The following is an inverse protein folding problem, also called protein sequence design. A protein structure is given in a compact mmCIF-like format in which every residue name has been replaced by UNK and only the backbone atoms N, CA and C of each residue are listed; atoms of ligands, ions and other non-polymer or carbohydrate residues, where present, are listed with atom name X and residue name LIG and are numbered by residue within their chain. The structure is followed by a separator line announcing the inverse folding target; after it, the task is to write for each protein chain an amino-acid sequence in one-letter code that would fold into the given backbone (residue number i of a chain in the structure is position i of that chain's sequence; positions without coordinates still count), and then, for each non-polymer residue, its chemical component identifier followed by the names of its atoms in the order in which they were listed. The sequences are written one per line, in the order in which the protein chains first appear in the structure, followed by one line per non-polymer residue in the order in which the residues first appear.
data_IF_645318119960
#
_entry.id   IF_645318119960
#
_cell.length_a   1.000
_cell.length_b   1.000
_cell.length_c   1.000
_cell.angle_alpha   90.00
_cell.angle_beta   90.00
_cell.angle_gamma   90.00
#
_symmetry.space_group_name_H-M   'P 1'
#
loop_
_entity.id
_entity.type
_entity.pdbx_description
1 polymer ?
#
# COMPACT_ATOMS: atom_id res chain seq x y z
N UNK A 1 49.72 -43.94 -10.24
CA UNK A 1 48.51 -43.06 -9.32
C UNK A 1 48.14 -41.77 -9.50
N UNK A 2 46.35 -42.41 -9.69
CA UNK A 2 46.12 -41.42 -10.26
C UNK A 2 45.52 -40.15 -9.19
N UNK A 3 45.62 -39.05 -9.66
CA UNK A 3 45.05 -37.65 -8.61
C UNK A 3 44.76 -36.92 -9.68
N UNK A 4 42.97 -36.84 -8.92
CA UNK A 4 42.45 -36.00 -9.47
C UNK A 4 42.67 -34.48 -9.99
N UNK A 5 42.10 -33.71 -10.81
CA UNK A 5 41.64 -32.86 -11.48
C UNK A 5 40.40 -32.23 -10.84
N UNK A 6 40.56 -32.02 -9.71
CA UNK A 6 38.85 -31.03 -9.20
C UNK A 6 38.86 -30.10 -10.25
N UNK A 7 37.73 -30.01 -10.80
CA UNK A 7 37.36 -28.58 -11.34
C UNK A 7 36.34 -28.17 -9.95
N UNK A 8 36.71 -27.00 -9.94
CA UNK A 8 35.67 -25.92 -9.15
C UNK A 8 34.90 -25.33 -9.78
N UNK A 9 33.62 -26.24 -10.42
CA UNK A 9 32.87 -25.26 -11.11
C UNK A 9 32.01 -24.18 -10.27
N UNK A 10 32.52 -23.15 -10.22
CA UNK A 10 31.52 -22.14 -9.78
C UNK A 10 29.94 -22.00 -10.20
N UNK A 11 29.11 -22.56 -9.83
CA UNK A 11 27.69 -22.55 -9.72
C UNK A 11 27.43 -20.96 -9.03
N UNK A 12 26.87 -20.43 -10.19
CA UNK A 12 26.61 -18.81 -10.76
C UNK A 12 25.10 -19.39 -10.23
N UNK A 13 24.90 -19.74 -9.01
CA UNK A 13 23.14 -19.30 -8.58
C UNK A 13 22.78 -18.05 -9.59
N UNK A 14 22.40 -18.35 -10.61
CA UNK A 14 21.27 -17.15 -11.45
C UNK A 14 19.87 -17.49 -10.29
N UNK A 15 19.82 -16.05 -9.60
CA UNK A 15 18.84 -15.50 -9.03
C UNK A 15 17.82 -15.51 -10.23
N UNK A 16 16.93 -16.24 -9.92
CA UNK A 16 15.59 -15.74 -11.08
C UNK A 16 15.18 -14.66 -11.38
N UNK A 17 14.73 -13.90 -12.39
CA UNK A 17 14.99 -12.47 -13.08
C UNK A 17 13.25 -11.80 -12.09
N UNK A 18 13.01 -12.75 -11.92
CA UNK A 18 11.70 -12.61 -10.88
C UNK A 18 11.93 -11.51 -9.46
N UNK A 19 13.30 -12.20 -9.25
CA UNK A 19 13.48 -10.70 -7.73
C UNK A 19 13.95 -10.11 -7.94
N UNK A 20 14.11 -9.34 -9.78
CA UNK A 20 14.22 -7.82 -9.92
C UNK A 20 13.03 -7.19 -10.02
N UNK A 21 12.15 -7.64 -10.30
CA UNK A 21 10.57 -6.92 -10.75
C UNK A 21 9.69 -6.20 -9.32
N UNK A 22 10.16 -6.68 -8.04
CA UNK A 22 9.69 -6.12 -7.04
C UNK A 22 10.20 -4.58 -7.00
N UNK A 23 9.20 -3.97 -7.35
CA UNK A 23 9.88 -2.20 -7.65
C UNK A 23 9.62 -1.92 -5.66
N UNK A 24 10.95 -0.50 -6.28
CA UNK A 24 10.92 -0.14 -4.84
C UNK A 24 9.75 0.59 -3.76
N UNK A 25 9.77 -0.53 -2.53
CA UNK A 25 8.62 -0.36 -1.58
C UNK A 25 8.87 0.67 -0.80
N UNK A 26 7.76 1.17 -0.25
CA UNK A 26 8.12 2.21 0.60
C UNK A 26 8.58 1.90 2.29
N UNK A 27 9.15 3.20 2.90
CA UNK A 27 9.63 2.63 3.66
C UNK A 27 8.71 3.75 5.29
N UNK A 28 8.35 4.47 4.47
CA UNK A 28 7.51 5.44 5.15
C UNK A 28 6.13 5.96 4.63
N UNK A 29 4.98 6.55 5.82
CA UNK A 29 3.61 7.15 5.12
C UNK A 29 3.91 7.97 3.93
N UNK A 30 4.82 8.83 3.99
CA UNK A 30 5.17 9.92 3.12
C UNK A 30 6.07 9.48 2.17
N UNK A 31 6.97 8.05 1.89
CA UNK A 31 7.00 7.61 0.77
C UNK A 31 6.16 6.52 0.07
N UNK A 32 4.92 6.16 0.88
CA UNK A 32 3.84 5.77 -0.08
C UNK A 32 3.12 6.83 -0.53
N UNK A 33 2.70 7.78 0.39
CA UNK A 33 1.83 9.03 -0.69
C UNK A 33 2.52 9.27 -2.18
N UNK A 34 3.71 9.70 -1.91
CA UNK A 34 4.48 10.13 -3.14
C UNK A 34 4.64 9.07 -4.01
N UNK A 35 4.64 7.87 -3.65
CA UNK A 35 4.70 6.68 -5.45
C UNK A 35 3.66 6.69 -5.23
N UNK A 36 2.14 6.92 -4.71
CA UNK A 36 0.57 7.74 -5.41
C UNK A 36 0.03 8.94 -5.45
N UNK A 37 1.39 9.64 -6.04
CA UNK A 37 1.07 10.86 -5.80
C UNK A 37 0.27 11.66 -7.21
N UNK A 38 -1.08 11.81 -6.75
CA UNK A 38 -2.29 12.36 -8.07
C UNK A 38 -2.72 13.87 -8.14
N UNK A 39 -1.11 14.37 -7.87
CA UNK A 39 -1.44 16.00 -7.86
C UNK A 39 -0.95 16.18 -9.36
N UNK A 40 -0.88 15.80 -10.21
CA UNK A 40 -0.86 16.13 -11.60
C UNK A 40 -2.07 15.69 -11.93
N UNK A 41 -3.10 15.14 -11.67
CA UNK A 41 -4.31 14.59 -11.90
C UNK A 41 -5.53 16.04 -11.77
N UNK A 42 -4.76 16.73 -10.70
CA UNK A 42 -6.17 17.98 -10.33
C UNK A 42 -5.98 19.16 -11.52
N UNK A 43 -4.43 18.81 -12.55
CA UNK A 43 -4.30 20.08 -13.32
C UNK A 43 -5.53 19.96 -14.55
N UNK A 44 -5.55 18.79 -14.81
CA UNK A 44 -6.53 18.25 -16.11
C UNK A 44 -8.39 18.39 -15.50
N UNK A 45 -8.12 16.94 -14.70
CA UNK A 45 -9.37 17.00 -13.86
C UNK A 45 -9.88 17.39 -12.44
N UNK A 46 -9.66 18.95 -12.32
CA UNK A 46 -10.22 19.58 -11.08
C UNK A 46 -11.20 19.67 -10.51
N UNK A 47 -12.56 19.23 -11.30
CA UNK A 47 -14.00 19.01 -10.72
C UNK A 47 -13.54 17.76 -9.99
N UNK A 48 -13.31 16.58 -10.72
CA UNK A 48 -13.32 15.02 -10.25
C UNK A 48 -12.58 14.79 -8.96
N UNK A 49 -11.09 15.96 -9.20
CA UNK A 49 -10.06 15.71 -8.24
C UNK A 49 -10.76 16.64 -6.66
N UNK A 50 -11.50 17.48 -6.97
CA UNK A 50 -12.23 18.18 -5.41
C UNK A 50 -13.32 17.52 -5.25
N UNK A 51 -14.35 16.87 -5.82
CA UNK A 51 -15.25 15.81 -5.61
C UNK A 51 -14.53 14.90 -4.47
N UNK A 52 -13.35 14.09 -5.43
CA UNK A 52 -12.65 12.97 -4.58
C UNK A 52 -11.95 13.66 -3.11
N UNK A 53 -11.30 14.49 -2.70
CA UNK A 53 -10.72 15.21 -2.09
C UNK A 53 -11.87 15.56 -0.82
N UNK A 54 -12.90 15.72 -1.02
CA UNK A 54 -14.11 15.43 0.34
C UNK A 54 -14.85 14.42 0.69
N UNK A 55 -14.19 12.96 -0.67
CA UNK A 55 -15.03 11.97 -0.22
C UNK A 55 -14.42 10.89 0.95
N UNK A 56 -14.86 9.94 1.37
CA UNK A 56 -14.23 8.72 2.50
C UNK A 56 -12.99 8.32 1.68
N UNK A 57 -12.98 8.03 0.59
CA UNK A 57 -12.05 7.32 -0.24
C UNK A 57 -10.81 8.18 0.28
N UNK A 58 -10.45 9.57 0.07
CA UNK A 58 -9.45 10.34 0.13
C UNK A 58 -9.12 10.33 1.60
N UNK A 59 -9.95 9.75 2.66
CA UNK A 59 -9.38 9.90 3.96
C UNK A 59 -9.62 8.57 4.34
N UNK A 60 -9.90 7.72 3.92
CA UNK A 60 -9.81 6.06 3.70
C UNK A 60 -9.71 4.92 5.33
N UNK A 61 -8.65 6.06 6.03
CA UNK A 61 -8.29 5.60 7.39
C UNK A 61 -8.89 6.23 8.24
N UNK A 62 -9.10 7.63 7.95
CA UNK A 62 -9.61 8.66 9.08
C UNK A 62 -10.95 8.08 9.12
N UNK A 63 -11.77 8.82 8.03
CA UNK A 63 -12.72 7.87 7.97
C UNK A 63 -14.07 8.84 8.61
N UNK A 64 -15.00 8.15 8.44
CA UNK A 64 -16.06 9.07 9.98
C UNK A 64 -15.86 8.59 11.07
N UNK A 65 -16.14 9.23 12.38
CA UNK A 65 -15.60 9.30 13.40
C UNK A 65 -15.11 7.65 13.92
N UNK A 66 -15.92 6.57 13.47
CA UNK A 66 -15.38 5.15 14.18
C UNK A 66 -14.64 4.80 13.44
N UNK A 67 -14.01 5.10 11.83
CA UNK A 67 -13.05 4.22 11.19
C UNK A 67 -11.89 4.39 11.66
N UNK A 68 -11.09 5.31 11.85
CA UNK A 68 -9.49 4.98 13.18
C UNK A 68 -10.43 4.79 14.24
N UNK A 69 -11.17 4.67 15.25
CA UNK A 69 -11.46 3.97 16.52
C UNK A 69 -11.04 2.28 15.65
N UNK A 70 -12.11 2.13 15.19
CA UNK A 70 -12.00 0.28 14.33
C UNK A 70 -11.34 0.39 14.68
N UNK A 71 -10.16 0.71 13.48
CA UNK A 71 -8.73 0.06 13.15
C UNK A 71 -8.04 0.48 14.86
N UNK A 72 -8.18 0.96 15.47
CA UNK A 72 -7.13 1.19 16.56
C UNK A 72 -7.61 0.21 17.73
N UNK A 73 -9.21 -0.27 17.55
CA UNK A 73 -9.01 -1.20 18.45
C UNK A 73 -9.10 -2.34 17.84
N UNK A 74 -9.10 -2.64 16.23
CA UNK A 74 -8.59 -4.35 16.09
C UNK A 74 -7.41 -4.52 15.96
N UNK A 75 -6.03 -2.96 16.14
CA UNK A 75 -5.09 -3.18 16.38
C UNK A 75 -4.75 -3.89 18.07
N UNK A 76 -5.13 -2.95 19.07
CA UNK A 76 -4.79 -2.68 20.57
C UNK A 76 -5.33 -4.34 21.39
N UNK A 77 -7.16 -5.14 20.45
CA UNK A 77 -7.79 -5.73 21.12
C UNK A 77 -7.91 -7.20 20.18
N UNK A 78 -7.54 -6.82 18.85
CA UNK A 78 -7.55 -7.99 18.07
C UNK A 78 -6.48 -8.46 17.99
N UNK A 79 -5.26 -8.22 16.99
CA UNK A 79 -3.90 -8.82 16.45
C UNK A 79 -2.74 -8.37 17.64
N UNK A 80 -3.40 -7.75 18.72
CA UNK A 80 -1.92 -7.75 20.14
C UNK A 80 -2.75 -8.41 21.13
N UNK A 81 -3.96 -8.77 20.80
CA UNK A 81 -4.49 -9.86 22.28
C UNK A 81 -5.34 -11.00 21.58
N UNK A 82 -6.30 -10.82 21.18
CA UNK A 82 -7.25 -11.78 20.81
C UNK A 82 -7.40 -12.56 19.78
N UNK A 83 -6.33 -12.00 18.92
CA UNK A 83 -5.99 -13.10 17.75
C UNK A 83 -4.80 -14.06 17.86
N UNK A 84 -4.68 -15.25 18.63
CA UNK A 84 -3.72 -16.02 19.30
C UNK A 84 -3.14 -16.21 18.10
N UNK A 85 -3.27 -16.36 16.85
CA UNK A 85 -2.78 -16.79 15.95
C UNK A 85 -1.95 -15.92 14.82
N UNK A 86 -1.95 -14.64 15.15
CA UNK A 86 -1.42 -14.03 15.18
C UNK A 86 0.00 -13.40 15.04
N UNK A 87 0.44 -13.76 16.25
CA UNK A 87 2.10 -13.68 16.89
C UNK A 87 2.17 -12.44 16.94
N UNK A 88 1.48 -11.12 16.79
CA UNK A 88 2.05 -10.01 17.52
C UNK A 88 1.22 -10.00 18.69
N UNK A 89 2.10 -9.13 19.19
CA UNK A 89 2.31 -8.84 20.74
C UNK A 89 2.23 -7.35 20.95
N UNK A 90 3.11 -6.56 20.47
CA UNK A 90 3.60 -5.07 20.32
C UNK A 90 3.06 -4.59 18.69
N UNK A 91 3.26 -2.83 18.54
CA UNK A 91 2.85 -2.71 17.42
C UNK A 91 4.11 -2.71 16.95
N UNK A 92 5.26 -3.21 17.21
CA UNK A 92 6.78 -3.35 16.42
C UNK A 92 6.69 -5.33 15.87
N UNK A 93 5.32 -5.73 16.33
CA UNK A 93 5.54 -6.99 15.77
C UNK A 93 4.83 -7.28 14.44
N UNK A 94 3.81 -5.63 14.11
CA UNK A 94 3.03 -5.86 12.93
C UNK A 94 4.02 -5.92 11.83
N UNK A 95 3.58 -6.66 11.31
CA UNK A 95 3.77 -6.62 9.57
C UNK A 95 2.50 -5.84 7.93
N UNK A 96 3.23 -5.52 7.34
CA UNK A 96 2.35 -5.35 5.94
C UNK A 96 0.56 -6.25 6.05
N UNK A 97 1.23 -7.66 5.99
CA UNK A 97 0.01 -8.97 6.20
C UNK A 97 -1.13 -8.48 7.39
N UNK A 98 -0.75 -8.17 8.57
CA UNK A 98 -1.60 -8.14 10.06
C UNK A 98 -2.26 -6.82 9.46
N UNK A 99 -1.93 -6.13 9.08
CA UNK A 99 -3.00 -4.75 8.80
C UNK A 99 -4.00 -4.88 7.44
N UNK A 100 -2.95 -6.03 6.40
CA UNK A 100 -4.02 -5.97 4.95
C UNK A 100 -5.72 -6.56 5.76
N UNK A 101 -5.64 -6.83 6.73
CA UNK A 101 -7.14 -7.18 7.24
C UNK A 101 -8.40 -6.08 7.14
N UNK A 102 -7.91 -4.71 7.33
CA UNK A 102 -8.17 -3.72 7.13
C UNK A 102 -8.28 -3.12 6.02
N UNK A 103 -6.56 -2.80 5.68
CA UNK A 103 -5.89 -2.65 4.51
C UNK A 103 -6.02 -2.79 3.18
N UNK A 104 -6.79 -4.40 3.02
CA UNK A 104 -7.35 -4.78 1.80
C UNK A 104 -8.08 -3.78 0.72
N UNK A 105 -9.01 -3.11 1.49
CA UNK A 105 -10.06 -2.32 1.14
C UNK A 105 -10.15 -0.67 1.44
N UNK A 106 -9.30 -0.32 3.08
CA UNK A 106 -9.11 0.80 3.19
C UNK A 106 -7.78 1.64 2.49
N UNK A 107 -6.56 0.42 2.31
CA UNK A 107 -5.31 1.36 1.89
C UNK A 107 -4.25 0.10 1.36
N UNK A 108 -5.05 -0.17 -0.11
CA UNK A 108 -4.89 -1.38 -1.20
C UNK A 108 -3.20 -1.21 -1.23
N UNK A 109 -2.69 -0.42 -1.23
CA UNK A 109 -1.69 0.47 -1.69
C UNK A 109 -0.54 -0.29 -0.70
N UNK A 110 -0.97 -0.45 0.69
CA UNK A 110 -0.08 -0.85 1.63
C UNK A 110 0.69 -2.14 0.94
N UNK A 111 0.25 -3.07 0.16
CA UNK A 111 0.98 -4.04 -0.35
C UNK A 111 2.51 -3.69 -0.75
N UNK A 112 2.89 -2.47 -0.91
CA UNK A 112 4.23 -1.90 -2.21
C UNK A 112 4.83 -0.80 -0.88
N UNK A 113 4.32 -1.38 0.50
CA UNK A 113 5.44 -0.74 1.51
C UNK A 113 5.94 -2.00 2.20
N UNK A 114 6.92 -1.29 3.22
CA UNK A 114 7.57 -2.39 4.23
C UNK A 114 6.76 -2.56 5.33
N UNK A 115 7.02 -3.15 6.05
CA UNK A 115 6.31 -3.40 7.79
C UNK A 115 6.25 -2.19 8.75
N UNK A 116 7.60 -1.23 8.15
CA UNK A 116 7.51 -0.29 8.82
C UNK A 116 6.44 0.89 8.45
N UNK A 117 5.85 1.00 7.62
CA UNK A 117 4.69 1.31 7.23
C UNK A 117 3.76 1.16 7.73
N UNK A 118 3.65 -0.21 7.93
CA UNK A 118 2.65 -0.92 8.31
C UNK A 118 2.34 -0.32 10.02
N UNK A 119 3.70 -0.69 10.62
CA UNK A 119 3.77 -0.38 11.94
C UNK A 119 3.54 1.83 11.87
N UNK A 120 3.62 2.05 11.44
CA UNK A 120 3.59 3.65 11.01
C UNK A 120 2.37 4.18 11.55
N UNK A 121 1.13 3.26 10.48
CA UNK A 121 -0.24 3.62 10.21
C UNK A 121 -0.67 2.92 11.37
N UNK A 122 -0.18 1.83 12.13
CA UNK A 122 -1.09 1.14 13.19
C UNK A 122 -0.65 1.69 14.52
N UNK A 123 0.43 2.60 14.65
CA UNK A 123 0.40 3.71 16.04
C UNK A 123 0.03 4.74 15.29
N UNK A 124 -0.16 5.53 14.11
CA UNK A 124 -0.93 6.68 14.16
C UNK A 124 -2.34 6.62 14.33
N UNK A 125 -2.91 5.60 14.30
CA UNK A 125 -4.61 5.20 14.59
C UNK A 125 -4.71 4.90 15.45
N UNK A 126 -4.04 4.44 16.68
CA UNK A 126 -4.48 4.27 18.06
C UNK A 126 -4.36 5.87 18.94
N UNK A 127 -3.14 6.05 18.16
CA UNK A 127 -2.99 7.82 18.99
C UNK A 127 -3.59 8.79 18.33
N UNK A 128 -4.58 8.38 17.27
CA UNK A 128 -5.41 9.44 16.41
C UNK A 128 -6.81 9.02 17.01
N UNK A 129 -7.30 8.05 17.35
CA UNK A 129 -8.17 7.13 18.18
C UNK A 129 -8.10 7.96 19.45
N UNK A 130 -6.95 8.45 19.58
CA UNK A 130 -6.97 9.01 21.36
C UNK A 130 -7.05 10.39 21.31
N UNK A 131 -7.07 11.09 20.63
CA UNK A 131 -7.02 12.27 19.82
C UNK A 131 -5.90 12.96 19.77
N UNK A 132 -4.62 12.57 19.16
CA UNK A 132 -3.58 13.51 18.47
C UNK A 132 -4.06 13.87 17.26
N UNK A 133 -4.21 14.81 16.78
CA UNK A 133 -4.49 15.32 15.83
C UNK A 133 -3.09 15.67 14.97
N UNK A 134 -1.95 15.41 15.64
CA UNK A 134 -1.04 15.06 14.66
C UNK A 134 -0.79 14.08 14.20
N UNK A 135 -1.22 12.80 15.09
CA UNK A 135 -1.18 11.46 13.78
C UNK A 135 -2.54 11.61 13.30
N UNK A 136 -3.34 12.19 13.23
CA UNK A 136 -4.61 11.89 12.71
C UNK A 136 -4.24 12.74 11.17
N UNK A 137 -3.27 13.85 10.97
CA UNK A 137 -2.75 14.34 10.37
C UNK A 137 -2.04 13.39 9.59
N UNK A 138 -1.22 12.67 9.75
CA UNK A 138 -0.03 11.47 9.52
C UNK A 138 -0.57 10.46 8.67
N UNK A 139 -1.90 10.35 8.87
CA UNK A 139 -2.79 9.20 8.84
C UNK A 139 -3.90 9.96 7.20
N UNK A 140 -4.06 10.46 7.33
CA UNK A 140 -4.69 11.12 6.41
C UNK A 140 -4.05 12.01 4.63
N UNK A 141 -2.49 11.56 5.00
CA UNK A 141 -1.74 11.55 4.03
C UNK A 141 -1.75 10.38 2.57
N UNK A 142 -2.19 9.71 3.69
CA UNK A 142 -2.73 8.02 2.19
C UNK A 142 -3.93 7.74 2.49
N UNK A 143 -4.77 7.40 1.68
CA UNK A 143 -6.07 7.15 1.27
C UNK A 143 -5.89 6.65 -0.04
N UNK A 144 -7.54 5.85 -0.57
CA UNK A 144 -8.04 5.45 -1.43
C UNK A 144 -7.65 6.81 -2.98
N UNK A 145 -6.89 6.80 -3.63
CA UNK A 145 -7.18 8.08 -4.56
C UNK A 145 -7.13 7.46 -6.13
N UNK A 146 -7.08 8.25 -7.03
CA UNK A 146 -7.16 8.48 -8.31
C UNK A 146 -6.28 6.72 -9.09
N UNK A 147 -5.19 6.45 -8.69
CA UNK A 147 -4.28 5.67 -8.88
C UNK A 147 -4.61 4.14 -8.73
N UNK A 148 -5.12 4.21 -7.44
CA UNK A 148 -6.13 2.95 -6.76
C UNK A 148 -6.96 2.47 -7.39
N UNK A 149 -7.82 3.57 -7.92
CA UNK A 149 -9.21 3.00 -9.00
C UNK A 149 -9.02 2.92 -10.34
N UNK A 150 -8.20 3.69 -10.65
CA UNK A 150 -7.31 3.68 -12.34
C UNK A 150 -5.87 2.94 -12.77
N UNK A 151 -5.57 2.29 -12.02
CA UNK A 151 -4.91 1.66 -11.66
C UNK A 151 -4.81 0.25 -10.99
N UNK A 152 -4.39 0.15 -9.90
CA UNK A 152 -4.29 -0.92 -9.03
C UNK A 152 -5.77 -1.74 -9.06
N UNK A 153 -7.20 -1.79 -9.32
CA UNK A 153 -7.93 -2.19 -9.12
C UNK A 153 -9.15 -1.67 -10.63
N UNK A 154 -8.39 -1.79 -11.54
CA UNK A 154 -8.96 -1.43 -12.90
C UNK A 154 -8.87 -2.97 -13.30
N UNK A 155 -8.21 -3.80 -13.25
CA UNK A 155 -9.00 -4.90 -14.09
C UNK A 155 -8.79 -5.75 -12.65
N UNK A 156 -10.33 -6.31 -12.69
CA UNK A 156 -10.90 -6.92 -11.33
C UNK A 156 -10.54 -8.90 -11.99
N UNK A 157 -10.82 -8.94 -13.08
CA UNK A 157 -10.37 -10.58 -13.74
C UNK A 157 -9.10 -10.44 -14.58
N UNK A 158 -7.83 -10.64 -13.05
CA UNK A 158 -6.70 -11.01 -13.54
C UNK A 158 -6.25 -12.30 -14.54
N UNK A 159 -7.09 -13.54 -13.96
CA UNK A 159 -7.44 -13.98 -15.38
C UNK A 159 -7.82 -14.15 -16.71
N UNK A 160 -8.59 -13.16 -16.69
CA UNK A 160 -9.02 -12.89 -18.43
C UNK A 160 -8.19 -11.80 -18.37
N UNK A 161 -8.01 -10.56 -17.68
CA UNK A 161 -7.72 -8.99 -18.28
C UNK A 161 -6.10 -8.84 -18.16
N UNK A 162 -5.43 -10.03 -17.07
CA UNK A 162 -3.70 -9.79 -16.94
C UNK A 162 -3.30 -9.00 -15.56
N UNK A 163 -1.81 -8.57 -15.46
CA UNK A 163 -1.68 -7.82 -14.68
C UNK A 163 -1.87 -6.24 -14.78
N UNK A 164 -1.83 -5.74 -13.77
CA UNK A 164 -1.71 -3.75 -14.36
C UNK A 164 -0.86 -4.06 -14.47
N UNK A 165 -0.59 -3.06 -15.81
CA UNK A 165 0.60 -2.57 -16.19
C UNK A 165 1.07 -1.37 -15.33
N UNK A 166 2.48 -1.22 -15.05
CA UNK A 166 3.18 -0.51 -14.14
C UNK A 166 2.58 1.09 -15.12
N UNK A 167 3.00 2.24 -14.18
CA UNK A 167 2.61 3.15 -14.99
C UNK A 167 1.41 3.83 -16.11
N UNK A 168 0.01 2.40 -16.08
CA UNK A 168 -0.88 2.69 -17.17
C UNK A 168 -2.14 3.26 -16.49
N UNK A 169 -2.85 3.80 -17.13
CA UNK A 169 -3.97 4.43 -16.54
C UNK A 169 -5.69 3.55 -17.42
N UNK A 170 -5.92 2.82 -16.49
CA UNK A 170 -7.03 2.29 -17.47
C UNK A 170 -8.26 3.32 -17.27
N UNK A 171 -8.95 3.27 -18.42
CA UNK A 171 -10.37 4.14 -18.77
C UNK A 171 -11.51 3.55 -19.26
N UNK A 172 -12.70 4.33 -19.52
CA UNK A 172 -13.23 3.25 -20.37
C UNK A 172 -13.65 3.64 -21.93
N UNK A 173 -11.95 4.64 -22.19
CA UNK A 173 -12.25 4.58 -23.72
C UNK A 173 -10.20 4.41 -23.38
N UNK A 174 -10.07 3.43 -25.03
CA UNK A 174 -8.59 3.73 -24.87
C UNK A 174 -7.76 4.34 -25.76
N UNK A 175 -6.74 4.81 -25.80
CA UNK A 175 -5.93 6.07 -25.88
C UNK A 175 -4.88 6.68 -25.70
N UNK A 176 -3.72 7.27 -25.44
CA UNK A 176 -3.07 8.29 -24.95
C UNK A 176 -3.60 9.46 -24.14
N UNK A 177 -2.84 8.78 -23.14
CA UNK A 177 -3.51 10.20 -21.62
C UNK A 177 -2.37 10.84 -21.83
N UNK A 178 -2.09 12.67 -21.93
CA UNK A 178 -1.54 13.50 -21.76
C UNK A 178 -0.57 14.02 -20.40
N UNK A 179 -0.61 13.07 -19.48
CA UNK A 179 0.38 13.13 -18.29
C UNK A 179 1.83 12.40 -18.74
N UNK A 180 2.80 13.37 -18.91
CA UNK A 180 3.97 13.04 -19.10
C UNK A 180 4.51 11.34 -18.50
N UNK A 181 3.71 11.03 -17.40
CA UNK A 181 3.95 10.02 -16.52
C UNK A 181 2.96 8.34 -16.85
N UNK A 182 1.87 8.88 -17.10
CA UNK A 182 0.84 7.81 -17.75
C UNK A 182 0.39 8.13 -19.03
#
# INVERSE_FOLDING_TARGET
MKLLRVGLAAAIVLLPPAALAAGKKANSMDELAKMYDVTSCKKCHAKVFAEWEKSYHATSLVGSPRTMATIASTIKDGLLKEYTHSGAKEVKDLTVEHMMICAKCHLPQLKDATDAVAREIAQAAIDGAAGDEYAKKQLAKVGINCLICHNQKALIHKWTDGEVEPNTIYANKEGDHPDGKF
#
